data_IF_119368065455
#
_entry.id   IF_119368065455
#
_cell.length_a   1.000
_cell.length_b   1.000
_cell.length_c   1.000
_cell.angle_alpha   90.00
_cell.angle_beta   90.00
_cell.angle_gamma   90.00
#
_symmetry.space_group_name_H-M   'P 1'
#
loop_
_entity.id
_entity.type
_entity.pdbx_description
1 polymer ?
#
# COMPACT_ATOMS: atom_id res chain seq x y z
N UNK A 1 -5.57 -10.72 30.16
CA UNK A 1 -5.62 -9.09 29.26
C UNK A 1 -4.61 -9.00 28.48
N UNK A 2 -4.40 -9.36 26.93
CA UNK A 2 -3.52 -8.90 25.99
C UNK A 2 -2.78 -7.62 26.26
N UNK A 3 -1.56 -7.36 26.30
CA UNK A 3 -1.10 -6.01 26.16
C UNK A 3 -1.34 -5.61 24.79
N UNK A 4 -1.59 -3.77 24.86
CA UNK A 4 -1.72 -3.22 23.38
C UNK A 4 -0.37 -3.20 22.76
N UNK A 5 0.56 -3.90 22.94
CA UNK A 5 2.13 -4.04 22.23
C UNK A 5 1.43 -5.34 21.47
N UNK A 6 1.37 -6.05 22.20
CA UNK A 6 0.92 -8.00 22.04
C UNK A 6 0.05 -7.94 20.46
N UNK A 7 -1.26 -7.45 21.11
CA UNK A 7 -2.09 -6.60 19.87
C UNK A 7 -2.02 -6.31 18.58
N UNK A 8 -0.94 -5.13 18.87
CA UNK A 8 -0.30 -4.28 17.78
C UNK A 8 0.54 -5.52 16.71
N UNK A 9 1.38 -6.41 17.55
CA UNK A 9 2.26 -7.09 16.70
C UNK A 9 1.38 -8.10 16.16
N UNK A 10 0.54 -8.89 16.62
CA UNK A 10 -0.25 -9.72 15.95
C UNK A 10 -0.73 -9.22 14.43
N UNK A 11 -1.36 -7.98 14.79
CA UNK A 11 -1.66 -7.30 13.47
C UNK A 11 -0.54 -6.75 12.52
N UNK A 12 0.08 -6.90 12.93
CA UNK A 12 1.70 -6.23 11.92
C UNK A 12 1.99 -7.82 11.37
N UNK A 13 2.37 -8.53 12.32
CA UNK A 13 2.28 -10.31 11.27
C UNK A 13 1.16 -10.22 10.38
N UNK A 14 -0.15 -10.12 10.81
CA UNK A 14 -1.06 -10.54 9.58
C UNK A 14 -0.96 -9.70 8.57
N UNK A 15 -0.66 -8.49 8.66
CA UNK A 15 -0.88 -7.50 7.67
C UNK A 15 0.34 -7.59 6.77
N UNK A 16 1.20 -8.63 7.56
CA UNK A 16 2.70 -8.38 6.42
C UNK A 16 2.26 -9.93 5.73
N UNK A 17 1.98 -11.25 6.50
CA UNK A 17 1.11 -12.31 5.56
C UNK A 17 0.46 -11.66 4.79
N UNK A 18 -0.39 -10.94 4.68
CA UNK A 18 -1.27 -10.48 3.99
C UNK A 18 -0.93 -10.08 2.94
N UNK A 19 0.22 -8.94 2.71
CA UNK A 19 1.00 -8.07 1.30
C UNK A 19 1.67 -9.56 1.06
N UNK A 20 2.23 -10.31 1.39
CA UNK A 20 2.80 -11.19 0.92
C UNK A 20 2.02 -12.28 -0.37
N UNK A 21 0.88 -12.00 0.45
CA UNK A 21 0.04 -13.15 -0.23
C UNK A 21 -0.47 -12.41 -1.28
N UNK A 22 -0.77 -11.38 -1.18
CA UNK A 22 -1.62 -10.14 -1.95
C UNK A 22 -0.36 -9.99 -3.75
N UNK A 23 0.80 -9.81 -2.94
CA UNK A 23 1.57 -9.50 -4.20
C UNK A 23 1.56 -11.14 -4.65
N UNK A 24 1.73 -12.10 -4.43
CA UNK A 24 1.90 -13.30 -4.96
C UNK A 24 1.04 -13.54 -5.53
N UNK A 25 -0.40 -13.57 -5.33
CA UNK A 25 -1.57 -13.39 -6.31
C UNK A 25 -1.55 -12.72 -7.34
N UNK A 26 -0.80 -11.27 -7.21
CA UNK A 26 -1.10 -10.32 -8.27
C UNK A 26 0.30 -10.75 -9.09
N UNK A 27 1.29 -11.52 -8.49
CA UNK A 27 2.88 -11.64 -9.80
C UNK A 27 1.67 -13.18 -10.48
N UNK A 28 0.77 -13.89 -9.98
CA UNK A 28 0.29 -14.86 -11.04
C UNK A 28 -0.73 -14.77 -11.91
N UNK A 29 -1.59 -13.87 -11.43
CA UNK A 29 -2.40 -12.93 -12.01
C UNK A 29 -1.63 -11.86 -13.40
N UNK A 30 -0.41 -11.44 -13.11
CA UNK A 30 0.06 -10.87 -14.22
C UNK A 30 0.75 -11.94 -14.83
N UNK A 31 0.97 -12.43 -14.91
CA UNK A 31 2.41 -13.81 -15.49
C UNK A 31 1.09 -14.93 -15.82
N UNK A 32 0.21 -15.16 -16.20
CA UNK A 32 -0.71 -15.71 -16.37
C UNK A 32 -0.57 -17.11 -16.02
N UNK A 33 -0.13 -17.29 -14.73
CA UNK A 33 0.15 -18.51 -14.19
C UNK A 33 -0.97 -18.63 -12.95
N UNK A 34 -2.13 -19.23 -13.38
CA UNK A 34 -2.73 -19.80 -12.60
C UNK A 34 -2.82 -21.11 -12.54
N UNK A 35 -2.61 -21.39 -11.75
CA UNK A 35 -1.76 -23.21 -11.27
C UNK A 35 -3.32 -23.80 -11.47
N UNK A 36 -3.29 -24.30 -12.68
CA UNK A 36 -4.35 -25.72 -13.58
C UNK A 36 -4.28 -26.52 -12.58
N UNK A 37 -4.55 -26.83 -11.42
CA UNK A 37 -5.53 -27.95 -11.00
C UNK A 37 -6.83 -27.99 -11.10
N UNK A 38 -7.27 -27.43 -11.71
CA UNK A 38 -8.36 -27.03 -12.00
C UNK A 38 -9.00 -27.94 -13.98
N UNK A 39 -9.61 -29.11 -13.80
CA UNK A 39 -10.14 -29.16 -15.30
C UNK A 39 -8.60 -29.12 -16.84
N UNK A 40 -8.15 -30.79 -16.56
CA UNK A 40 -7.91 -31.26 -17.56
C UNK A 40 -8.86 -32.21 -18.11
N UNK A 41 -9.89 -31.05 -19.03
CA UNK A 41 -11.05 -31.73 -19.83
C UNK A 41 -10.84 -31.49 -21.00
N UNK A 42 -10.41 -31.88 -22.26
CA UNK A 42 -10.83 -31.64 -23.79
C UNK A 42 -9.20 -30.90 -24.17
N UNK A 43 -8.21 -31.28 -24.47
CA UNK A 43 -7.55 -31.04 -25.56
C UNK A 43 -7.30 -29.20 -25.70
N UNK A 44 -7.68 -28.51 -24.98
CA UNK A 44 -7.19 -27.31 -25.41
C UNK A 44 -6.54 -26.54 -24.46
N UNK A 45 -5.11 -26.96 -23.97
CA UNK A 45 -4.54 -25.94 -22.69
C UNK A 45 -4.26 -24.06 -23.59
N UNK A 46 -5.59 -23.73 -23.27
CA UNK A 46 -5.43 -22.21 -23.66
C UNK A 46 -4.53 -22.05 -21.99
N UNK A 47 -3.61 -21.46 -21.77
CA UNK A 47 -2.87 -21.20 -20.26
C UNK A 47 -3.84 -19.83 -20.27
N UNK A 48 -4.60 -19.42 -19.15
CA UNK A 48 -5.20 -18.63 -18.82
C UNK A 48 -5.23 -17.54 -18.74
N UNK A 49 -5.80 -16.72 -19.67
CA UNK A 49 -5.21 -15.09 -20.25
C UNK A 49 -4.68 -14.10 -18.72
N UNK A 50 -3.73 -13.66 -18.78
CA UNK A 50 -3.02 -13.12 -17.50
C UNK A 50 -4.22 -11.76 -17.83
N UNK A 51 -5.05 -11.69 -16.30
CA UNK A 51 -5.72 -11.08 -15.87
C UNK A 51 -4.93 -9.85 -15.34
N UNK A 52 -4.41 -8.68 -15.88
CA UNK A 52 -3.11 -7.82 -15.92
C UNK A 52 -3.95 -6.67 -15.09
N UNK A 53 -5.43 -6.53 -15.03
CA UNK A 53 -5.95 -5.41 -14.14
C UNK A 53 -6.49 -5.84 -13.01
N UNK A 54 -6.83 -7.07 -12.73
CA UNK A 54 -6.29 -8.00 -11.42
C UNK A 54 -5.08 -7.92 -10.78
N UNK A 55 -4.44 -7.94 -11.36
CA UNK A 55 -3.04 -7.95 -11.04
C UNK A 55 -2.36 -7.27 -10.55
N UNK A 56 -2.49 -6.12 -10.97
CA UNK A 56 -2.07 -4.68 -10.77
C UNK A 56 -3.11 -3.95 -9.39
N UNK A 57 -4.58 -4.52 -9.34
CA UNK A 57 -4.71 -4.41 -8.55
C UNK A 57 -5.01 -5.15 -6.61
N UNK A 58 -4.63 -6.42 -6.97
CA UNK A 58 -3.92 -7.23 -5.89
C UNK A 58 -2.17 -6.18 -5.61
N UNK A 59 -2.16 -5.81 -6.64
CA UNK A 59 -0.44 -5.32 -6.20
C UNK A 59 -1.02 -4.17 -5.31
N UNK A 60 -1.55 -3.34 -5.59
CA UNK A 60 -1.70 -2.07 -4.88
C UNK A 60 -2.51 -2.86 -3.38
N UNK A 61 -3.41 -3.31 -3.11
CA UNK A 61 -3.55 -3.65 -2.02
C UNK A 61 -2.83 -4.41 -1.17
N UNK A 62 -1.97 -4.93 -1.82
CA UNK A 62 -0.85 -5.87 -1.03
C UNK A 62 -0.17 -4.75 -0.61
N UNK A 63 0.27 -3.18 -1.74
CA UNK A 63 1.34 -2.23 -0.95
C UNK A 63 0.75 -1.58 0.06
N UNK A 64 -0.65 -1.65 0.40
CA UNK A 64 -1.58 -0.76 1.14
C UNK A 64 -0.91 -1.93 2.37
N UNK A 65 -1.42 -3.06 2.45
CA UNK A 65 -1.37 -4.10 3.28
C UNK A 65 0.37 -3.92 4.06
N UNK A 66 1.33 -3.94 2.94
CA UNK A 66 2.56 -3.40 3.98
C UNK A 66 2.63 -2.35 4.59
N UNK A 67 2.00 -0.93 3.90
CA UNK A 67 2.09 0.07 4.30
C UNK A 67 1.23 0.26 5.72
N UNK A 68 0.37 -0.42 5.79
CA UNK A 68 -0.77 -0.68 7.20
C UNK A 68 0.10 -1.48 8.12
N UNK A 69 1.11 -2.38 7.86
CA UNK A 69 1.81 -3.00 8.89
C UNK A 69 2.98 -2.35 9.03
N UNK A 70 3.57 -1.71 8.46
CA UNK A 70 4.52 -0.61 8.76
C UNK A 70 4.42 0.42 9.77
N UNK A 71 3.11 1.05 9.73
CA UNK A 71 2.39 1.94 10.46
C UNK A 71 1.84 1.39 11.89
N UNK A 72 1.62 0.01 11.79
CA UNK A 72 1.25 -0.88 13.26
C UNK A 72 2.94 -1.02 13.96
N UNK A 73 3.60 -1.50 13.27
CA UNK A 73 5.07 -1.35 13.52
C UNK A 73 5.58 -0.22 14.27
N UNK A 74 5.42 0.91 13.87
CA UNK A 74 5.92 1.76 14.14
C UNK A 74 5.46 2.75 15.17
N UNK A 75 4.34 2.15 15.50
CA UNK A 75 3.12 2.47 16.83
C UNK A 75 3.47 1.68 17.45
N UNK A 76 3.39 0.47 17.64
CA UNK A 76 3.91 -0.61 19.09
C UNK A 76 5.60 -0.10 19.17
N UNK A 77 6.33 0.35 18.50
CA UNK A 77 7.70 0.75 18.67
C UNK A 77 7.97 2.01 19.41
N UNK A 78 7.55 2.98 18.92
CA UNK A 78 6.74 3.90 19.86
C UNK A 78 6.26 4.12 20.98
N UNK A 79 5.38 2.92 21.06
CA UNK A 79 4.85 2.61 22.96
C UNK A 79 5.79 1.45 23.46
N UNK A 80 7.12 1.28 23.03
CA UNK A 80 8.07 1.06 23.39
C UNK A 80 9.27 1.67 23.98
N UNK A 81 9.24 3.03 23.50
CA UNK A 81 10.13 3.78 23.57
C UNK A 81 11.32 3.58 22.06
N UNK A 82 11.00 2.88 21.36
CA UNK A 82 11.81 2.71 20.29
C UNK A 82 11.53 3.74 18.82
N UNK A 83 13.02 3.61 18.18
CA UNK A 83 12.72 4.63 16.87
C UNK A 83 11.75 4.19 15.87
N UNK A 84 11.06 4.56 15.04
CA UNK A 84 10.45 3.83 13.89
C UNK A 84 11.47 3.83 13.07
N UNK A 85 11.00 2.37 11.99
CA UNK A 85 11.84 1.91 11.17
C UNK A 85 11.98 2.53 9.78
N UNK A 86 12.36 3.16 9.25
CA UNK A 86 12.65 3.92 8.11
C UNK A 86 13.10 3.01 6.93
N UNK A 87 13.63 1.68 7.41
CA UNK A 87 14.11 0.55 6.51
C UNK A 87 12.74 -0.23 5.76
N UNK A 88 11.66 -0.19 6.70
CA UNK A 88 10.37 -0.73 6.46
C UNK A 88 9.18 -0.22 5.60
N UNK A 89 9.86 1.49 5.58
CA UNK A 89 9.00 2.02 4.46
C UNK A 89 9.63 1.85 3.26
N UNK A 90 10.90 2.20 3.23
CA UNK A 90 11.83 2.27 2.44
C UNK A 90 11.67 0.95 1.16
N UNK A 91 12.05 -0.27 2.00
CA UNK A 91 11.38 -1.64 1.07
C UNK A 91 10.52 -1.29 0.22
N UNK A 92 9.36 -0.29 0.16
CA UNK A 92 8.50 -0.22 -0.34
C UNK A 92 8.25 0.50 -1.81
N UNK A 93 9.64 1.37 -1.84
CA UNK A 93 10.15 2.09 -3.39
C UNK A 93 10.05 0.88 -4.19
N UNK A 94 10.86 0.17 -4.18
CA UNK A 94 10.97 -1.05 -5.58
C UNK A 94 9.34 -1.30 -6.06
N UNK A 95 9.08 -1.78 -4.98
CA UNK A 95 7.48 -2.19 -5.21
C UNK A 95 6.87 -1.46 -6.20
N UNK A 96 6.57 -0.08 -5.71
CA UNK A 96 6.04 1.41 -6.06
C UNK A 96 6.33 1.42 -7.64
N UNK A 97 7.87 1.55 -7.78
CA UNK A 97 8.63 1.65 -8.98
C UNK A 97 8.43 0.72 -9.76
N UNK A 98 8.25 -0.51 -9.94
CA UNK A 98 7.58 -1.74 -10.57
C UNK A 98 6.49 -1.56 -11.33
N UNK A 99 5.36 -1.20 -9.94
CA UNK A 99 3.46 -0.75 -10.50
C UNK A 99 3.64 0.49 -11.14
N UNK A 100 4.69 1.87 -11.05
CA UNK A 100 4.54 2.62 -11.65
C UNK A 100 5.46 2.80 -13.21
N UNK A 101 6.06 1.90 -13.34
CA UNK A 101 6.55 1.43 -15.00
C UNK A 101 5.79 1.08 -15.46
N UNK A 102 4.39 0.41 -15.02
CA UNK A 102 3.47 -0.29 -16.01
C UNK A 102 2.24 0.97 -15.95
N UNK A 103 2.41 1.47 -16.96
CA UNK A 103 1.77 2.45 -17.52
C UNK A 103 0.58 2.15 -18.98
N UNK A 104 -0.26 2.42 -18.63
CA UNK A 104 -1.72 2.08 -19.86
C UNK A 104 -2.38 3.23 -19.48
N UNK A 105 -3.48 3.60 -20.76
CA UNK A 105 -4.45 4.57 -20.69
C UNK A 105 -5.89 3.77 -19.71
N UNK A 106 -5.42 2.93 -19.73
CA UNK A 106 -6.80 1.96 -18.46
C UNK A 106 -6.49 1.51 -17.50
N UNK A 107 -5.02 1.90 -16.85
CA UNK A 107 -4.63 2.26 -15.40
C UNK A 107 -4.47 3.38 -15.24
N UNK A 108 -4.74 4.41 -15.89
CA UNK A 108 -4.53 5.67 -14.92
C UNK A 108 -4.76 6.10 -13.94
N UNK A 109 -5.99 5.30 -13.33
CA UNK A 109 -6.71 5.59 -11.70
C UNK A 109 -5.19 4.83 -11.08
N UNK A 110 -5.20 3.60 -11.18
CA UNK A 110 -4.28 2.80 -10.66
C UNK A 110 -2.91 3.27 -10.55
N UNK A 111 -2.87 4.13 -11.62
CA UNK A 111 -1.24 5.02 -11.61
C UNK A 111 -1.48 6.02 -10.98
N UNK A 112 -2.54 6.56 -10.72
CA UNK A 112 -2.27 7.85 -9.62
C UNK A 112 -2.09 6.98 -8.11
N UNK A 113 -2.90 6.09 -8.26
CA UNK A 113 -3.35 5.75 -6.54
C UNK A 113 -1.85 5.25 -6.30
N UNK A 114 -0.63 4.59 -7.35
CA UNK A 114 0.25 3.99 -7.02
C UNK A 114 1.20 6.02 -6.86
N UNK A 115 1.16 6.79 -7.23
CA UNK A 115 2.22 7.81 -7.32
C UNK A 115 1.63 8.38 -5.82
N UNK A 116 0.33 8.21 -5.66
CA UNK A 116 0.06 8.79 -4.04
C UNK A 116 0.17 8.12 -2.93
N UNK A 117 0.69 6.32 -3.30
CA UNK A 117 1.10 5.37 -2.07
C UNK A 117 2.57 6.04 -2.37
N UNK A 118 3.26 6.62 -3.29
CA UNK A 118 4.75 6.84 -3.19
C UNK A 118 4.71 8.05 -2.29
N UNK A 119 4.02 9.38 -2.66
CA UNK A 119 3.95 10.33 -1.79
C UNK A 119 4.30 10.05 -0.33
N UNK A 120 3.20 9.17 0.08
CA UNK A 120 3.25 8.40 1.63
C UNK A 120 4.01 8.08 2.36
N UNK A 121 4.34 7.01 1.09
CA UNK A 121 6.03 6.48 1.65
C UNK A 121 7.00 7.04 2.01
N UNK A 122 7.57 8.55 1.53
CA UNK A 122 8.30 9.14 1.06
C UNK A 122 7.71 10.21 2.86
N UNK A 123 6.93 10.47 3.08
CA UNK A 123 6.44 11.18 4.03
C UNK A 123 6.68 10.39 5.44
N UNK A 124 6.37 9.17 5.04
CA UNK A 124 6.96 8.18 6.52
C UNK A 124 8.17 7.45 6.83
N UNK A 125 8.60 7.47 5.70
CA UNK A 125 10.46 7.57 5.92
C UNK A 125 11.03 8.64 6.42
N UNK A 126 10.77 9.93 6.04
CA UNK A 126 11.30 11.26 6.77
C UNK A 126 10.52 11.60 8.31
N UNK A 127 9.21 10.95 8.43
CA UNK A 127 8.46 10.82 9.89
C UNK A 127 9.86 10.19 10.39
N UNK A 128 10.11 8.66 9.97
CA UNK A 128 11.26 7.74 10.86
C UNK A 128 12.06 8.39 11.21
N UNK A 129 13.06 8.89 10.21
CA UNK A 129 14.06 9.80 10.31
C UNK A 129 14.10 10.43 11.72
N UNK A 130 13.16 11.56 12.06
CA UNK A 130 12.97 12.38 12.72
C UNK A 130 12.71 12.20 14.19
N UNK A 131 12.49 10.43 14.26
CA UNK A 131 12.57 10.02 15.55
C UNK A 131 13.30 9.21 16.06
N UNK A 132 14.88 9.11 15.65
CA UNK A 132 16.58 8.41 15.58
C UNK A 132 16.89 9.73 16.30
N UNK A 133 17.57 9.18 17.38
CA UNK A 133 18.47 9.59 18.42
C UNK A 133 19.87 9.62 17.82
N UNK A 134 20.23 9.17 16.67
CA UNK A 134 21.67 9.04 16.44
C UNK A 134 21.84 9.61 15.15
N UNK A 135 22.24 10.43 14.94
CA UNK A 135 22.69 11.13 13.52
C UNK A 135 23.44 10.52 12.54
N UNK A 136 24.16 9.38 13.17
CA UNK A 136 25.17 8.26 12.37
C UNK A 136 24.24 7.44 11.46
N UNK A 137 22.88 6.96 11.49
CA UNK A 137 22.50 6.40 11.23
C UNK A 137 21.26 6.76 10.16
N UNK A 138 21.31 8.43 9.61
CA UNK A 138 20.58 8.86 8.97
C UNK A 138 21.23 9.92 8.39
N UNK A 139 21.64 10.07 7.35
CA UNK A 139 22.41 11.05 6.90
C UNK A 139 21.35 12.34 6.38
N UNK A 140 21.91 13.59 6.96
CA UNK A 140 21.23 14.74 6.42
C UNK A 140 20.98 14.74 4.37
N UNK A 141 21.49 14.51 4.27
CA UNK A 141 21.66 14.34 2.62
C UNK A 141 20.44 13.21 2.33
N UNK A 142 19.83 11.86 2.50
CA UNK A 142 19.47 11.09 2.47
C UNK A 142 17.87 11.62 2.80
N UNK A 143 17.60 11.90 4.08
CA UNK A 143 16.46 13.02 4.32
C UNK A 143 16.20 13.46 3.31
N UNK A 144 16.94 14.82 3.16
CA UNK A 144 16.78 15.74 2.06
C UNK A 144 16.20 15.11 0.38
N UNK A 145 17.29 13.85 0.29
CA UNK A 145 16.70 13.40 -1.18
C UNK A 145 15.32 12.72 -0.83
N UNK A 146 14.96 12.21 -0.02
CA UNK A 146 13.37 11.90 0.11
C UNK A 146 12.17 13.01 0.17
N UNK A 147 12.47 13.98 0.92
CA UNK A 147 11.43 15.26 0.76
C UNK A 147 11.75 15.47 -0.83
N UNK A 148 12.77 15.71 -1.14
CA UNK A 148 13.02 16.69 -2.84
C UNK A 148 11.84 15.39 -3.81
N UNK A 149 12.74 14.19 -3.51
CA UNK A 149 11.71 13.40 -4.23
C UNK A 149 10.58 13.40 -3.98
N UNK A 150 9.73 13.31 -3.15
CA UNK A 150 8.21 13.88 -2.95
C UNK A 150 7.44 14.71 -3.05
N UNK A 151 8.28 15.88 -3.15
CA UNK A 151 8.24 17.53 -3.79
C UNK A 151 7.76 17.55 -5.15
N UNK A 152 8.88 16.19 -5.74
CA UNK A 152 8.53 16.49 -7.28
C UNK A 152 7.26 15.62 -7.62
N UNK A 153 6.87 14.47 -6.78
CA UNK A 153 5.63 13.81 -7.46
C UNK A 153 4.48 14.16 -7.15
N UNK A 154 4.51 14.92 -6.22
CA UNK A 154 2.85 16.27 -6.05
C UNK A 154 2.39 16.51 -7.11
N UNK A 155 3.02 17.30 -7.71
CA UNK A 155 3.04 18.28 -9.12
C UNK A 155 2.35 17.71 -9.99
N UNK A 156 2.75 16.33 -10.47
CA UNK A 156 2.53 15.31 -11.22
C UNK A 156 1.62 14.61 -10.64
N UNK A 157 1.64 13.99 -9.68
CA UNK A 157 -0.30 13.89 -9.23
C UNK A 157 -0.81 14.52 -9.32
N UNK A 158 -1.08 15.78 -8.99
CA UNK A 158 -2.52 16.79 -9.47
C UNK A 158 -2.44 16.66 -10.79
N UNK A 159 -1.82 17.54 -11.74
CA UNK A 159 -1.88 17.14 -12.97
C UNK A 159 -2.57 15.87 -13.65
N UNK A 160 -2.02 14.70 -13.42
CA UNK A 160 -2.50 13.99 -13.99
C UNK A 160 -3.82 13.23 -13.22
N UNK A 161 -4.05 13.45 -12.02
CA UNK A 161 -5.52 13.29 -11.45
C UNK A 161 -6.52 14.12 -12.18
N UNK A 162 -6.14 15.34 -12.61
CA UNK A 162 -6.81 16.36 -13.52
C UNK A 162 -7.54 15.72 -14.27
N UNK A 163 -7.07 14.76 -15.31
CA UNK A 163 -6.86 14.05 -16.39
C UNK A 163 -8.13 12.69 -16.04
N UNK A 164 -8.09 12.54 -14.62
CA UNK A 164 -8.85 11.05 -14.24
C UNK A 164 -10.52 11.79 -13.80
N UNK A 165 -11.85 11.02 -14.40
CA UNK A 165 -12.49 11.14 -13.68
C UNK A 165 -12.66 11.61 -11.91
N UNK A 166 -13.59 12.53 -11.27
CA UNK A 166 -13.38 12.85 -10.31
C UNK A 166 -13.35 11.62 -9.02
N UNK A 167 -14.13 10.84 -9.36
CA UNK A 167 -14.60 9.45 -8.51
C UNK A 167 -13.41 8.74 -8.66
N UNK A 168 -12.45 8.78 -9.16
CA UNK A 168 -11.25 7.75 -9.13
C UNK A 168 -9.94 8.63 -8.65
N UNK A 169 -10.35 10.03 -8.51
CA UNK A 169 -8.93 10.38 -8.45
C UNK A 169 -8.50 10.49 -7.16
N UNK A 170 -6.87 10.19 -6.88
CA UNK A 170 -6.24 10.12 -5.51
C UNK A 170 -5.39 11.31 -4.95
N UNK A 171 -6.88 12.08 -4.71
CA UNK A 171 -5.91 13.17 -4.09
C UNK A 171 -5.28 13.34 -2.82
N UNK A 172 -4.50 14.07 -2.78
CA UNK A 172 -3.58 14.49 -1.64
C UNK A 172 -4.06 15.32 -0.79
N UNK A 173 -5.19 14.87 0.17
CA UNK A 173 -5.22 16.25 1.34
C UNK A 173 -4.32 16.53 2.36
N UNK A 174 -4.70 17.25 3.07
CA UNK A 174 -3.85 18.11 4.12
C UNK A 174 -4.22 16.97 5.25
N UNK A 175 -3.17 16.36 6.65
CA UNK A 175 -3.21 15.51 7.34
C UNK A 175 -3.90 14.34 7.26
N UNK A 176 -3.33 13.53 6.40
CA UNK A 176 -4.09 12.42 5.79
C UNK A 176 -3.24 11.43 6.81
N UNK A 177 -3.89 10.69 7.64
CA UNK A 177 -2.80 9.15 8.39
C UNK A 177 -2.65 8.00 7.01
N UNK A 178 -2.13 7.56 7.32
CA UNK A 178 -2.04 6.29 6.65
C UNK A 178 -3.35 5.20 6.77
N UNK A 179 -4.15 5.24 7.67
CA UNK A 179 -5.55 4.35 7.64
C UNK A 179 -6.23 5.11 6.76
N UNK A 180 -6.31 6.57 6.71
CA UNK A 180 -7.25 7.71 5.91
C UNK A 180 -7.01 7.13 3.76
N UNK A 181 -5.81 7.22 3.85
CA UNK A 181 -5.13 6.87 2.71
C UNK A 181 -5.71 5.46 2.51
N UNK A 182 -5.22 4.02 3.30
CA UNK A 182 -5.97 2.90 3.17
C UNK A 182 -7.30 3.06 2.76
N UNK A 183 -8.34 3.69 3.80
CA UNK A 183 -9.85 3.69 3.26
C UNK A 183 -9.70 4.24 1.96
N UNK A 184 -9.55 5.89 1.38
CA UNK A 184 -9.29 6.08 0.28
C UNK A 184 -9.30 5.36 -0.74
N UNK A 185 -8.14 4.76 -0.91
CA UNK A 185 -7.27 3.83 -1.44
C UNK A 185 -8.26 2.55 -1.95
N UNK A 186 -8.57 1.62 -1.10
CA UNK A 186 -9.54 0.62 -0.93
C UNK A 186 -11.21 1.28 -1.92
N UNK A 187 -11.46 2.61 -1.57
CA UNK A 187 -12.65 2.91 -2.22
C UNK A 187 -12.69 2.96 -3.48
N UNK A 188 -11.33 3.81 -3.99
CA UNK A 188 -11.03 3.72 -5.49
C UNK A 188 -10.76 2.55 -6.08
N UNK A 189 -9.81 1.50 -5.53
CA UNK A 189 -9.82 0.08 -6.15
C UNK A 189 -11.31 -0.87 -5.94
N UNK A 190 -12.47 -0.81 -5.40
CA UNK A 190 -13.02 -1.26 -5.17
C UNK A 190 -14.71 -0.82 -6.51
N UNK A 191 -14.17 0.74 -6.14
CA UNK A 191 -15.22 1.30 -7.40
C UNK A 191 -14.44 1.09 -8.92
N UNK A 192 -13.17 1.41 -9.62
CA UNK A 192 -12.63 1.13 -10.44
C UNK A 192 -12.77 -0.49 -10.72
N UNK A 193 -13.23 -1.31 -9.66
CA UNK A 193 -13.01 -2.51 -10.33
C UNK A 193 -14.53 -3.41 -10.65
N UNK A 194 -15.67 -2.23 -9.99
CA UNK A 194 -16.49 -2.73 -10.31
C UNK A 194 -17.05 -1.95 -11.92
N UNK A 195 -17.05 -1.00 -12.10
CA UNK A 195 -16.74 -0.33 -13.44
C UNK A 195 -16.19 -0.98 -14.32
N UNK A 196 -14.89 -1.73 -14.47
CA UNK A 196 -13.68 -2.75 -15.38
C UNK A 196 -14.66 -3.71 -15.26
N UNK A 197 -15.58 -4.65 -14.31
CA UNK A 197 -16.26 -5.62 -14.54
C UNK A 197 -15.61 -6.65 -13.91
N UNK A 198 -14.17 -6.39 -12.95
CA UNK A 198 -13.17 -7.02 -12.19
C UNK A 198 -13.99 -7.79 -11.30
N UNK A 199 -13.89 -8.89 -11.27
CA UNK A 199 -14.35 -9.79 -10.17
C UNK A 199 -13.00 -9.76 -8.85
N UNK A 200 -13.46 -8.56 -8.03
CA UNK A 200 -12.63 -8.36 -7.01
C UNK A 200 -12.97 -8.15 -5.71
N UNK A 201 -12.60 -8.94 -4.92
CA UNK A 201 -13.09 -8.36 -3.33
C UNK A 201 -11.62 -8.23 -2.08
N UNK A 202 -12.40 -7.03 -1.70
CA UNK A 202 -10.77 -6.76 -0.96
C UNK A 202 -10.70 -7.65 0.27
N UNK A 203 -9.41 -7.89 0.72
CA UNK A 203 -9.06 -8.89 1.78
C UNK A 203 -8.70 -7.80 2.75
N UNK A 204 -7.99 -7.21 2.83
CA UNK A 204 -7.83 -6.09 3.51
C UNK A 204 -9.07 -5.18 4.37
N UNK A 205 -8.99 -5.73 5.86
CA UNK A 205 -10.31 -5.16 6.41
C UNK A 205 -9.45 -4.28 7.69
N UNK A 206 -10.20 -3.01 6.90
CA UNK A 206 -9.54 -1.49 8.24
C UNK A 206 -10.15 -1.89 9.52
N UNK A 207 -11.47 -2.10 9.21
CA UNK A 207 -12.49 -2.43 10.65
C UNK A 207 -11.57 -3.37 11.76
N UNK A 208 -11.41 -4.10 11.17
CA UNK A 208 -10.44 -5.33 12.15
C UNK A 208 -9.27 -4.81 12.40
N UNK A 209 -8.06 -4.54 10.96
CA UNK A 209 -6.90 -3.98 11.80
C UNK A 209 -6.54 -2.82 11.96
N UNK A 210 -7.87 -1.76 11.99
CA UNK A 210 -7.68 -0.28 12.44
C UNK A 210 -7.05 -0.33 13.95
N UNK A 211 -6.22 0.96 13.58
CA UNK A 211 -5.80 1.48 14.77
C UNK A 211 -6.35 2.41 15.90
N UNK A 212 -7.61 3.18 15.22
CA UNK A 212 -8.27 3.88 15.92
C UNK A 212 -8.59 3.93 16.87
N UNK A 213 -9.42 2.40 16.93
CA UNK A 213 -10.19 1.65 17.64
C UNK A 213 -9.50 0.89 18.93
N UNK A 214 -7.77 0.76 18.94
CA UNK A 214 -7.05 0.86 19.82
C UNK A 214 -6.50 1.87 20.62
N UNK A 215 -6.45 2.84 19.82
CA UNK A 215 -6.06 4.30 20.69
C UNK A 215 -6.90 4.41 21.49
N UNK A 216 -8.25 4.64 20.87
CA UNK A 216 -9.70 5.40 21.37
C UNK A 216 -10.02 4.40 22.64
N UNK A 217 -9.59 3.18 23.06
CA UNK A 217 -9.96 2.86 24.53
C UNK A 217 -9.11 3.27 25.47
N UNK A 218 -8.78 4.23 25.97
CA UNK A 218 -7.58 4.81 26.38
C UNK A 218 -8.59 6.25 27.43
N UNK A 219 -9.49 6.21 27.36
CA UNK A 219 -10.43 7.16 27.96
C UNK A 219 -11.79 6.67 28.81
N UNK A 220 -11.11 5.34 29.24
CA UNK A 220 -12.26 4.95 30.16
C UNK A 220 -11.84 3.40 30.97
#
# INVERSE_FOLDING_TARGET
MMSKITLLREKEVYLRSLGKRLKHNGDLALNGRQDTQAAVTNGNTRAGEPNTKLGYVLHLEGTLAFMMSFYVQDLHRTLASKAADPGSWGSLLPLLDFLRRKEGRVLRPLHAVTMLLQVIAYDEITKAYTTQDNPKDVTLQEFLKHRRTREKIIPQLREYNASIDSSFRANITLLTTVEDIAEVVLGILRRWCADEGIDYNAQLNLREVGVKNIMARAHH
#
